data_IF_536766273216
#
_entry.id   IF_536766273216
#
_cell.length_a   1.000
_cell.length_b   1.000
_cell.length_c   1.000
_cell.angle_alpha   90.00
_cell.angle_beta   90.00
_cell.angle_gamma   90.00
#
_symmetry.space_group_name_H-M   'P 1'
#
loop_
_entity.id
_entity.type
_entity.pdbx_description
1 polymer ?
#
# COMPACT_ATOMS: atom_id res chain seq x y z
N UNK A 1 11.85 12.06 -7.02
CA UNK A 1 11.14 10.52 -6.64
C UNK A 1 10.32 11.20 -5.69
N UNK A 2 9.02 11.09 -6.02
CA UNK A 2 8.14 11.73 -5.11
C UNK A 2 7.50 10.35 -4.07
N UNK A 3 8.11 10.51 -2.60
CA UNK A 3 7.45 9.82 -1.91
C UNK A 3 5.96 10.25 -1.22
N UNK A 4 5.25 9.36 -1.36
CA UNK A 4 4.17 8.98 -0.87
C UNK A 4 3.71 8.48 0.00
N UNK A 5 3.73 8.73 1.30
CA UNK A 5 3.13 8.61 2.80
C UNK A 5 1.32 8.16 2.88
N UNK A 6 1.31 6.87 3.63
CA UNK A 6 -0.02 6.54 3.39
C UNK A 6 -0.53 5.97 5.33
N UNK A 7 -1.14 7.12 5.76
CA UNK A 7 -1.37 6.74 7.16
C UNK A 7 -3.02 6.08 7.23
N UNK A 8 -2.45 4.91 8.79
CA UNK A 8 -3.85 4.35 9.27
C UNK A 8 -4.51 3.29 8.18
N UNK A 9 -3.05 2.52 6.95
CA UNK A 9 -3.10 1.76 6.05
C UNK A 9 -4.00 0.39 6.88
N UNK A 10 -3.88 0.21 8.00
CA UNK A 10 -4.19 -1.50 8.41
C UNK A 10 -5.58 -0.93 9.32
N UNK A 11 -6.55 0.14 9.15
CA UNK A 11 -7.85 0.07 9.20
C UNK A 11 -8.28 -0.02 7.77
N UNK A 12 -7.78 -0.37 6.63
CA UNK A 12 -8.68 -0.03 5.58
C UNK A 12 -9.26 -1.45 5.25
N UNK A 13 -10.33 -1.77 5.03
CA UNK A 13 -10.84 -2.94 4.38
C UNK A 13 -9.81 -3.84 3.47
N UNK A 14 -10.52 -4.89 3.24
CA UNK A 14 -9.52 -6.00 2.39
C UNK A 14 -9.74 -5.75 1.14
N UNK A 15 -10.93 -5.48 0.47
CA UNK A 15 -11.41 -5.11 -0.63
C UNK A 15 -11.10 -3.63 -1.19
N UNK A 16 -10.44 -2.75 -0.39
CA UNK A 16 -9.65 -1.88 -0.74
C UNK A 16 -8.07 -1.75 -0.94
N UNK A 17 -7.87 -2.90 -0.21
CA UNK A 17 -6.10 -3.16 -0.24
C UNK A 17 -5.73 -4.20 -1.60
N UNK A 18 -6.99 -5.06 -1.84
CA UNK A 18 -6.84 -6.16 -3.13
C UNK A 18 -7.41 -5.05 -4.27
N UNK A 19 -8.11 -3.94 -4.17
CA UNK A 19 -7.61 -3.28 -5.70
C UNK A 19 -6.93 -2.05 -5.81
N UNK A 20 -5.87 -1.90 -4.77
CA UNK A 20 -4.90 -1.07 -5.01
C UNK A 20 -3.81 -2.15 -5.28
N UNK A 21 -3.74 -3.42 -4.86
CA UNK A 21 -2.73 -4.53 -5.15
C UNK A 21 -2.93 -4.78 -7.27
N UNK A 22 -4.06 -4.67 -7.91
CA UNK A 22 -4.69 -4.83 -9.14
C UNK A 22 -4.16 -3.08 -9.90
N UNK A 23 -4.04 -2.06 -9.32
CA UNK A 23 -3.61 -1.12 -9.21
C UNK A 23 -2.21 -0.94 -9.47
N UNK A 24 -1.26 -2.01 -9.10
CA UNK A 24 0.00 -1.88 -8.79
C UNK A 24 0.95 -1.47 -7.51
N UNK A 25 0.16 -1.55 -6.60
CA UNK A 25 0.56 -0.70 -5.49
C UNK A 25 1.00 -2.31 -4.69
N UNK A 26 2.42 -1.87 -4.01
CA UNK A 26 3.13 -3.05 -3.65
C UNK A 26 3.14 -3.22 -1.83
N UNK A 27 2.74 -4.15 -1.22
CA UNK A 27 2.58 -4.10 0.19
C UNK A 27 3.48 -4.98 1.22
N UNK A 28 4.44 -4.02 2.05
CA UNK A 28 5.39 -4.80 3.02
C UNK A 28 4.69 -5.40 4.51
N UNK A 29 4.46 -6.36 4.52
CA UNK A 29 4.44 -6.88 5.82
C UNK A 29 4.87 -7.63 6.72
N UNK A 30 5.24 -6.78 8.44
CA UNK A 30 5.69 -7.01 9.22
C UNK A 30 5.01 -7.05 10.49
N UNK A 31 5.31 -7.99 11.24
CA UNK A 31 4.56 -8.19 12.45
C UNK A 31 2.66 -8.48 12.25
N UNK A 32 2.76 -8.96 10.97
CA UNK A 32 1.13 -9.22 10.80
C UNK A 32 0.42 -7.87 10.62
N UNK A 33 1.09 -6.88 10.10
CA UNK A 33 0.52 -5.76 9.97
C UNK A 33 1.26 -4.94 8.69
N UNK A 34 0.56 -4.03 7.99
CA UNK A 34 1.35 -3.35 6.92
C UNK A 34 2.24 -2.51 7.41
N UNK A 35 3.61 -2.04 7.08
CA UNK A 35 4.37 -1.60 7.67
C UNK A 35 4.64 -0.20 6.36
N UNK A 36 4.16 -1.01 5.00
CA UNK A 36 4.44 0.39 4.17
C UNK A 36 3.77 -0.06 2.91
N UNK A 37 3.70 1.11 1.91
CA UNK A 37 2.72 0.52 0.82
C UNK A 37 3.86 1.72 -0.39
N UNK A 38 4.27 0.72 -1.22
CA UNK A 38 5.15 1.56 -2.67
C UNK A 38 4.31 1.45 -3.78
N UNK A 39 4.47 2.53 -4.67
CA UNK A 39 3.72 1.76 -6.26
C UNK A 39 4.96 2.80 -6.75
N UNK A 40 5.31 2.32 -8.24
CA UNK A 40 6.08 2.88 -9.59
C UNK A 40 5.78 3.66 -9.78
N UNK A 41 5.35 5.18 -9.59
CA UNK A 41 5.07 5.95 -11.07
C UNK A 41 5.95 6.02 -11.57
N UNK A 42 5.78 5.90 -13.02
CA UNK A 42 6.14 5.77 -14.01
C UNK A 42 6.16 7.29 -15.09
N UNK A 43 6.74 8.06 -14.89
CA UNK A 43 6.79 9.52 -15.42
C UNK A 43 6.67 9.04 -17.21
#
# INVERSE_FOLDING_TARGET
>A
MQEVNWDDVNLLELGVLLDMAKDGYFFQIADGRIRSIVVKLIS
#
